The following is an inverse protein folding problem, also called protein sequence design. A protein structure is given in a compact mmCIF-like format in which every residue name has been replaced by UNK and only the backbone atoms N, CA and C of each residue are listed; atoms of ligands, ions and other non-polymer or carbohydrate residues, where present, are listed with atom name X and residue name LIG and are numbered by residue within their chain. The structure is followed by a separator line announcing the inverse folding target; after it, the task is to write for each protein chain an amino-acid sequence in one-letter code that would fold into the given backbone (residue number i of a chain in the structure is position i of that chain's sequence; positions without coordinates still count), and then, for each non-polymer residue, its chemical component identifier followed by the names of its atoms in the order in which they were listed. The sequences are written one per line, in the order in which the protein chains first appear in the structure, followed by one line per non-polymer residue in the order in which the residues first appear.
data_IF_066104914860
#
_entry.id   IF_066104914860
#
_cell.length_a   1.000
_cell.length_b   1.000
_cell.length_c   1.000
_cell.angle_alpha   90.00
_cell.angle_beta   90.00
_cell.angle_gamma   90.00
#
_symmetry.space_group_name_H-M   'P 1'
#
loop_
_entity.id
_entity.type
_entity.pdbx_description
1 polymer ?
#
# COMPACT_ATOMS: atom_id res chain seq x y z
N UNK A 1 16.59 -58.39 3.45
CA UNK A 1 17.58 -57.76 2.59
C UNK A 1 16.55 -56.90 1.76
N UNK A 2 15.96 -57.59 0.79
CA UNK A 2 15.27 -57.03 -0.68
C UNK A 2 14.30 -55.51 0.32
N UNK A 3 13.68 -56.32 1.26
CA UNK A 3 11.91 -55.72 1.38
C UNK A 3 12.49 -54.47 2.82
N UNK A 4 13.79 -54.67 3.22
CA UNK A 4 14.19 -53.45 3.97
C UNK A 4 15.07 -52.12 3.00
N UNK A 5 15.81 -52.43 2.00
CA UNK A 5 15.78 -51.90 1.20
C UNK A 5 14.77 -50.86 0.52
N UNK A 6 14.02 -51.43 -0.18
CA UNK A 6 12.25 -51.28 -0.59
C UNK A 6 11.59 -50.06 0.60
N UNK A 7 11.58 -50.29 1.14
CA UNK A 7 11.01 -49.72 2.93
C UNK A 7 11.79 -48.09 2.94
N UNK A 8 13.19 -48.59 2.82
CA UNK A 8 14.11 -47.17 3.17
C UNK A 8 14.32 -46.39 1.76
N UNK A 9 14.14 -47.18 0.54
CA UNK A 9 13.83 -46.10 -0.41
C UNK A 9 12.25 -45.46 -0.44
N UNK A 10 11.40 -46.18 -0.06
CA UNK A 10 9.62 -45.39 -0.08
C UNK A 10 10.33 -43.97 1.04
N UNK A 11 10.66 -44.30 2.31
CA UNK A 11 10.60 -43.95 3.24
C UNK A 11 11.72 -42.21 2.76
N UNK A 12 12.77 -42.59 2.04
CA UNK A 12 13.52 -41.54 1.57
C UNK A 12 12.65 -40.42 0.44
N UNK A 13 12.02 -41.19 -0.48
CA UNK A 13 10.94 -40.13 -1.40
C UNK A 13 9.85 -39.36 -0.59
N UNK A 14 9.35 -40.13 0.29
CA UNK A 14 8.67 -38.74 1.14
C UNK A 14 9.28 -38.07 1.99
N UNK A 15 10.30 -37.48 2.03
CA UNK A 15 11.49 -36.40 2.66
C UNK A 15 11.75 -35.55 1.91
N UNK A 16 11.54 -36.13 0.40
CA UNK A 16 12.12 -34.69 -0.86
C UNK A 16 10.63 -34.15 -1.01
N UNK A 17 9.47 -34.33 -0.58
CA UNK A 17 8.16 -33.37 -1.01
C UNK A 17 7.60 -32.68 0.03
N UNK A 18 8.21 -32.17 1.53
CA UNK A 18 8.12 -31.54 2.27
C UNK A 18 8.71 -29.86 2.37
N UNK A 19 9.78 -29.49 0.75
CA UNK A 19 9.29 -28.13 1.03
C UNK A 19 8.76 -27.37 0.29
N UNK A 20 7.25 -27.28 0.69
CA UNK A 20 6.87 -26.60 0.11
C UNK A 20 6.88 -25.24 1.19
N UNK A 21 7.86 -24.13 0.25
CA UNK A 21 7.59 -22.82 0.93
C UNK A 21 6.32 -22.44 1.11
N UNK A 22 6.45 -21.96 2.89
CA UNK A 22 5.42 -21.50 3.34
C UNK A 22 5.59 -19.88 2.45
N UNK A 23 4.43 -19.30 1.77
CA UNK A 23 4.73 -18.10 1.53
C UNK A 23 4.33 -17.29 3.19
N UNK A 24 5.34 -16.42 3.32
CA UNK A 24 5.07 -15.62 4.22
C UNK A 24 3.98 -15.04 4.44
N UNK A 25 3.20 -15.70 4.88
CA UNK A 25 1.74 -14.14 4.53
C UNK A 25 2.36 -13.46 6.04
N UNK A 26 2.23 -12.24 6.10
CA UNK A 26 2.39 -11.52 7.57
C UNK A 26 1.15 -11.42 8.02
N UNK A 27 0.64 -11.21 9.53
CA UNK A 27 -0.20 -11.88 10.42
C UNK A 27 -1.04 -10.42 10.11
N UNK A 28 -0.60 -9.32 9.65
CA UNK A 28 -1.65 -8.36 9.63
C UNK A 28 -1.93 -7.63 8.47
N UNK A 29 -2.71 -7.04 7.60
CA UNK A 29 -2.82 -6.13 6.38
C UNK A 29 -3.05 -4.85 7.17
N UNK A 30 -1.88 -4.01 7.12
CA UNK A 30 -1.32 -2.49 7.17
C UNK A 30 -0.59 -1.83 6.57
N UNK A 31 -1.18 -0.66 6.20
CA UNK A 31 -0.55 0.12 5.49
C UNK A 31 -0.18 1.71 6.06
N UNK A 32 0.76 2.41 5.41
CA UNK A 32 0.36 4.04 6.27
C UNK A 32 0.14 5.09 5.04
N UNK A 33 -0.04 6.24 5.19
CA UNK A 33 -0.14 7.42 4.28
C UNK A 33 0.40 8.34 5.15
N UNK A 34 1.19 8.90 4.54
CA UNK A 34 1.32 10.62 4.86
C UNK A 34 1.40 11.83 4.21
N UNK A 35 0.62 12.75 4.83
CA UNK A 35 0.31 13.71 3.90
C UNK A 35 1.37 14.86 4.55
N UNK A 36 2.29 15.38 3.97
CA UNK A 36 3.38 16.26 4.79
C UNK A 36 3.24 17.72 4.01
N UNK A 37 2.80 19.03 4.57
CA UNK A 37 2.46 19.95 3.75
C UNK A 37 4.24 20.58 3.63
N UNK A 38 4.32 20.83 2.28
CA UNK A 38 5.68 21.84 2.07
C UNK A 38 5.62 23.25 1.91
N UNK A 39 5.49 23.97 2.99
CA UNK A 39 5.44 25.44 3.07
C UNK A 39 6.10 25.87 1.46
N UNK A 40 7.23 26.06 1.22
CA UNK A 40 7.64 26.41 0.12
C UNK A 40 7.43 26.07 -1.10
N UNK A 41 6.88 25.16 -1.73
CA UNK A 41 6.09 24.57 -2.88
C UNK A 41 4.75 24.46 -2.66
N UNK A 42 4.17 24.64 -1.60
CA UNK A 42 2.41 25.19 -0.84
C UNK A 42 1.82 23.65 -1.46
N UNK A 43 2.73 22.96 -1.30
CA UNK A 43 1.63 21.28 -1.34
C UNK A 43 1.75 20.24 -0.50
N UNK A 44 1.08 19.04 -0.52
CA UNK A 44 1.17 18.20 -0.07
C UNK A 44 1.97 17.15 -0.35
N UNK A 45 3.24 16.59 0.07
CA UNK A 45 4.20 15.82 -0.56
C UNK A 45 3.73 14.43 0.29
N UNK A 46 3.01 13.32 -0.30
CA UNK A 46 2.70 11.84 0.30
C UNK A 46 3.32 11.22 -0.13
N UNK A 47 3.52 9.93 1.17
CA UNK A 47 4.20 8.91 0.69
C UNK A 47 3.24 7.80 1.28
N UNK A 48 2.89 6.82 0.74
CA UNK A 48 2.10 5.86 0.99
C UNK A 48 3.10 4.20 1.00
N UNK A 49 3.09 3.59 2.11
CA UNK A 49 3.92 2.57 2.46
C UNK A 49 3.20 1.14 2.64
N UNK A 50 3.11 0.51 1.47
CA UNK A 50 2.09 -0.79 1.40
C UNK A 50 2.83 -2.44 1.36
N UNK A 51 2.61 -3.36 1.81
CA UNK A 51 3.40 -4.54 1.33
C UNK A 51 3.31 -4.75 0.19
N UNK A 52 3.90 -5.62 -0.49
CA UNK A 52 4.60 -5.67 -2.02
C UNK A 52 3.16 -6.52 -2.38
N UNK A 53 2.95 -7.86 -1.18
CA UNK A 53 2.25 -8.81 -2.26
C UNK A 53 0.55 -8.95 -1.63
N UNK A 54 0.17 -7.94 -1.06
CA UNK A 54 -1.21 -7.42 -0.67
C UNK A 54 -1.06 -6.73 -1.85
N UNK A 55 -0.28 -5.26 -2.17
CA UNK A 55 -0.75 -4.25 -3.57
C UNK A 55 -0.97 -5.15 -4.55
N UNK A 56 0.29 -6.01 -5.27
CA UNK A 56 0.29 -7.15 -5.68
C UNK A 56 -1.67 -7.45 -6.21
N UNK A 57 -1.71 -8.20 -5.15
CA UNK A 57 -2.92 -9.03 -5.15
C UNK A 57 -4.31 -7.91 -4.95
N UNK A 58 -4.23 -7.03 -4.72
CA UNK A 58 -5.13 -6.10 -4.24
C UNK A 58 -5.62 -5.43 -6.36
N UNK A 59 -4.47 -5.04 -7.02
CA UNK A 59 -4.27 -4.35 -7.56
C UNK A 59 -4.80 -5.74 -9.01
N UNK A 60 -4.68 -7.26 -8.72
CA UNK A 60 -4.80 -8.16 -9.83
C UNK A 60 -6.17 -8.25 -9.30
N UNK A 61 -6.88 -7.93 -8.05
CA UNK A 61 -8.55 -8.50 -7.78
C UNK A 61 -9.49 -7.03 -8.68
N UNK A 62 -8.63 -6.03 -8.46
CA UNK A 62 -9.11 -4.66 -8.88
C UNK A 62 -9.15 -4.52 -10.45
N UNK A 63 -8.25 -4.87 -11.15
CA UNK A 63 -7.71 -4.77 -12.50
C UNK A 63 -8.35 -5.75 -13.73
N UNK A 64 -7.97 -7.33 -13.01
CA UNK A 64 -7.98 -8.98 -13.51
C UNK A 64 -6.64 -8.99 -14.51
N UNK A 65 -5.30 -8.10 -13.88
CA UNK A 65 -4.14 -7.98 -14.46
C UNK A 65 -2.92 -8.21 -13.54
N UNK A 66 -2.60 -9.24 -13.54
CA UNK A 66 -1.28 -9.94 -12.82
C UNK A 66 -0.26 -8.84 -13.13
N UNK A 67 0.50 -8.22 -12.41
CA UNK A 67 1.78 -7.57 -12.39
C UNK A 67 2.47 -7.85 -11.34
N UNK A 68 3.50 -7.80 -11.47
CA UNK A 68 4.35 -8.43 -10.08
C UNK A 68 5.66 -6.48 -10.00
N UNK A 69 5.83 -6.21 -8.85
CA UNK A 69 6.81 -5.39 -8.21
C UNK A 69 8.46 -6.12 -8.96
N UNK A 70 9.56 -5.99 -8.24
CA UNK A 70 10.57 -6.16 -8.48
C UNK A 70 11.09 -6.93 -9.84
N UNK A 71 10.37 -6.53 -10.95
CA UNK A 71 10.11 -7.34 -11.96
C UNK A 71 10.31 -6.14 -13.45
N UNK A 72 11.25 -6.17 -14.07
CA UNK A 72 11.15 -4.62 -14.81
C UNK A 72 10.34 -4.53 -16.54
N UNK A 73 10.27 -5.99 -16.36
CA UNK A 73 8.88 -5.93 -17.58
C UNK A 73 7.38 -5.52 -17.04
N UNK A 74 6.93 -5.26 -15.95
CA UNK A 74 5.58 -4.67 -15.26
C UNK A 74 5.91 -3.23 -14.98
N UNK A 75 7.26 -2.81 -14.90
CA UNK A 75 7.07 -1.29 -14.59
C UNK A 75 6.53 -0.51 -15.26
N UNK A 76 5.99 -0.01 -16.46
CA UNK A 76 5.53 0.74 -17.06
C UNK A 76 4.04 0.69 -16.45
N UNK A 77 3.35 -1.05 -16.75
CA UNK A 77 1.94 -1.58 -16.34
C UNK A 77 1.87 -1.38 -14.53
N UNK A 78 2.92 -1.38 -14.07
CA UNK A 78 2.66 -1.26 -12.15
C UNK A 78 2.19 0.47 -12.16
N UNK A 79 3.46 0.99 -12.63
CA UNK A 79 2.66 2.66 -12.76
C UNK A 79 1.77 3.05 -13.01
N UNK A 80 1.31 2.63 -13.80
CA UNK A 80 -0.53 3.06 -14.65
C UNK A 80 -1.29 2.42 -14.02
N UNK A 81 -0.97 1.30 -13.03
CA UNK A 81 -2.02 0.76 -11.97
C UNK A 81 -1.95 1.40 -10.98
N UNK A 82 -1.26 1.86 -10.14
CA UNK A 82 -1.00 2.53 -9.16
C UNK A 82 -1.64 3.71 -9.28
N UNK A 83 -1.18 4.36 -10.31
CA UNK A 83 -1.80 6.04 -10.56
C UNK A 83 -3.57 5.98 -10.39
N UNK A 84 -4.00 4.67 -11.18
CA UNK A 84 -5.41 5.01 -11.01
C UNK A 84 -5.71 4.51 -9.87
N UNK A 85 -5.39 3.42 -9.21
CA UNK A 85 -5.43 2.88 -7.71
C UNK A 85 -5.58 3.79 -7.08
N UNK A 86 -4.32 4.03 -6.61
CA UNK A 86 -4.51 5.95 -6.03
C UNK A 86 -5.30 7.23 -6.12
N UNK A 87 -5.83 7.46 -7.78
CA UNK A 87 -7.12 8.30 -7.94
C UNK A 87 -8.43 7.67 -7.26
N UNK A 88 -8.30 6.40 -7.03
CA UNK A 88 -9.59 6.15 -6.88
C UNK A 88 -9.43 6.07 -5.22
N UNK A 89 -8.58 5.69 -4.74
CA UNK A 89 -8.90 4.73 -2.88
C UNK A 89 -7.96 6.49 -1.97
N UNK A 90 -7.88 7.46 -2.87
CA UNK A 90 -6.54 8.45 -2.12
C UNK A 90 -7.67 9.87 -2.45
N UNK A 91 -8.35 10.34 -1.55
CA UNK A 91 -8.88 11.89 -1.23
C UNK A 91 -8.12 12.88 -0.34
N UNK A 92 -8.27 13.67 -0.82
CA UNK A 92 -7.83 14.99 0.14
C UNK A 92 -8.34 16.03 -0.05
N UNK A 93 -9.22 17.05 1.04
CA UNK A 93 -10.30 17.68 0.66
C UNK A 93 -9.38 19.11 1.91
N UNK A 94 -8.76 20.61 1.18
CA UNK A 94 -8.27 21.59 2.71
C UNK A 94 -9.24 22.87 2.24
N UNK A 95 -9.64 23.15 3.63
CA UNK A 95 -10.63 24.18 3.73
C UNK A 95 -11.98 24.08 3.15
N UNK A 96 -12.11 22.80 2.86
CA UNK A 96 -13.50 22.40 2.35
C UNK A 96 -13.01 22.05 0.90
N UNK A 97 -12.16 22.34 0.25
CA UNK A 97 -11.88 22.10 -1.33
C UNK A 97 -11.50 21.06 -1.72
N UNK A 98 -11.90 20.69 -2.44
CA UNK A 98 -11.26 19.08 -3.39
C UNK A 98 -10.01 19.18 -3.50
N UNK A 99 -9.00 18.85 -3.26
CA UNK A 99 -7.33 18.83 -3.66
C UNK A 99 -7.25 17.93 -4.88
N UNK A 100 -6.76 18.25 -5.81
CA UNK A 100 -5.99 17.32 -7.29
C UNK A 100 -4.66 16.59 -5.87
N UNK A 101 -4.57 15.31 -6.20
CA UNK A 101 -3.81 14.50 -6.12
C UNK A 101 -2.95 13.75 -7.39
N UNK A 102 -1.47 14.17 -7.76
CA UNK A 102 -0.96 13.91 -8.66
C UNK A 102 0.22 12.41 -8.44
N UNK A 103 0.08 11.32 -8.72
CA UNK A 103 1.10 10.20 -8.51
C UNK A 103 2.68 10.28 -9.48
N UNK A 104 3.27 10.44 -8.54
CA UNK A 104 4.51 10.98 -9.07
C UNK A 104 5.61 9.34 -9.46
N UNK A 105 5.49 8.48 -8.87
CA UNK A 105 5.88 7.16 -8.83
C UNK A 105 6.01 6.23 -7.43
N UNK A 106 7.01 5.19 -7.64
CA UNK A 106 6.76 4.45 -6.89
C UNK A 106 8.41 3.60 -6.44
N UNK A 107 8.80 3.51 -5.12
CA UNK A 107 10.04 2.19 -5.21
C UNK A 107 9.39 1.28 -4.46
N UNK A 108 10.76 0.28 -4.53
CA UNK A 108 10.28 -1.18 -4.29
C UNK A 108 11.77 -1.06 -2.75
N UNK A 109 11.14 -1.45 -1.62
CA UNK A 109 11.77 -1.52 -0.20
C UNK A 109 11.90 -2.93 0.44
N UNK A 110 12.40 -3.15 -0.28
CA UNK A 110 12.51 -5.09 0.32
C UNK A 110 10.86 -5.86 0.33
N UNK A 111 10.08 -6.04 1.38
CA UNK A 111 8.75 -6.49 1.39
C UNK A 111 7.73 -5.31 1.43
N UNK A 112 8.19 -4.27 1.28
CA UNK A 112 7.01 -2.72 0.98
C UNK A 112 7.35 -2.07 -0.46
N UNK A 113 6.39 -1.50 -1.02
CA UNK A 113 5.79 -0.24 -1.71
C UNK A 113 6.02 1.07 -1.19
N UNK A 114 7.05 1.44 -1.97
CA UNK A 114 7.04 3.51 -1.12
C UNK A 114 6.11 3.59 -2.64
N UNK A 115 5.04 4.69 -2.16
CA UNK A 115 4.18 5.37 -3.17
C UNK A 115 4.42 6.58 -2.86
N UNK A 116 4.82 7.78 -3.70
CA UNK A 116 4.99 9.21 -3.57
C UNK A 116 4.04 9.80 -4.73
N UNK A 117 3.45 10.86 -4.01
CA UNK A 117 2.10 11.64 -4.23
C UNK A 117 2.36 13.05 -3.99
N UNK A 118 2.13 13.96 -4.83
CA UNK A 118 2.17 15.44 -4.31
C UNK A 118 0.90 16.26 -5.31
N UNK A 119 0.44 16.79 -4.16
CA UNK A 119 -1.01 17.96 -4.69
C UNK A 119 -0.61 19.38 -5.43
N UNK A 120 -1.98 19.75 -6.04
CA UNK A 120 -1.75 20.95 -6.77
C UNK A 120 -1.72 22.12 -5.74
N UNK A 121 -0.95 23.05 -5.88
CA UNK A 121 -1.10 24.05 -4.69
C UNK A 121 -2.30 24.56 -3.63
N UNK A 122 -1.33 24.12 -2.59
CA UNK A 122 -2.73 24.68 -1.68
C UNK A 122 -1.97 25.76 -0.25
N UNK A 123 -2.75 26.63 -0.30
CA UNK A 123 -2.21 28.26 0.43
C UNK A 123 -3.25 27.81 1.89
N UNK A 124 -2.47 28.14 3.19
CA UNK A 124 -2.73 27.92 4.44
C UNK A 124 -3.52 26.89 4.47
N UNK A 125 -3.45 25.58 4.95
CA UNK A 125 -4.18 24.44 5.52
C UNK A 125 -4.55 25.01 6.57
N UNK A 126 -5.35 24.82 6.91
CA UNK A 126 -6.31 24.96 8.35
C UNK A 126 -6.77 23.08 8.45
N UNK A 127 -7.57 23.09 7.94
CA UNK A 127 -8.45 22.07 7.68
C UNK A 127 -8.88 20.96 6.84
N UNK A 128 -8.22 20.02 7.33
CA UNK A 128 -7.76 18.39 6.22
C UNK A 128 -8.76 17.59 6.33
N UNK A 129 -9.37 17.11 5.69
CA UNK A 129 -10.31 16.03 5.85
C UNK A 129 -9.46 15.09 4.67
N UNK A 130 -9.25 13.80 4.83
CA UNK A 130 -8.68 12.87 4.04
C UNK A 130 -9.60 11.54 3.47
N UNK A 131 -9.49 10.95 3.14
CA UNK A 131 -10.77 9.68 2.39
C UNK A 131 -9.55 8.74 1.96
N UNK A 132 -8.98 7.44 3.19
CA UNK A 132 -8.24 6.75 2.50
C UNK A 132 -8.51 5.46 2.61
N UNK A 133 -8.76 4.77 1.71
CA UNK A 133 -9.70 3.13 1.71
C UNK A 133 -8.61 2.37 0.63
N UNK A 134 -7.15 2.23 1.04
CA UNK A 134 -5.61 2.03 0.20
C UNK A 134 -6.03 0.19 0.36
N UNK A 135 -6.40 -0.89 -0.21
CA UNK A 135 -6.57 -2.43 0.16
C UNK A 135 -7.44 -2.54 0.73
N UNK A 136 -8.59 -1.80 0.63
CA UNK A 136 -10.22 -2.43 1.38
C UNK A 136 -11.02 -2.91 0.55
N UNK A 137 -10.00 -3.04 -1.16
CA UNK A 137 -11.15 -3.85 -2.25
C UNK A 137 -10.79 -5.61 -1.48
N UNK A 138 -10.21 -5.44 -0.98
CA UNK A 138 -9.24 -7.09 -0.72
C UNK A 138 -9.39 -7.35 0.54
N UNK A 139 -9.28 -6.73 1.20
CA UNK A 139 -9.06 -7.14 3.11
C UNK A 139 -9.93 -6.58 3.67
N UNK A 140 -11.04 -6.72 4.46
CA UNK A 140 -11.97 -6.46 5.45
C UNK A 140 -11.78 -6.23 7.02
N UNK A 141 -10.01 -6.41 7.29
CA UNK A 141 -9.31 -6.61 8.27
C UNK A 141 -8.28 -5.45 8.29
N UNK A 142 -7.84 -4.82 6.85
CA UNK A 142 -7.16 -3.67 6.79
C UNK A 142 -7.11 -2.58 7.58
N UNK A 143 -5.42 -2.54 8.06
CA UNK A 143 -6.01 -1.17 8.93
C UNK A 143 -4.60 -0.41 7.81
N UNK A 144 -5.01 0.89 7.90
CA UNK A 144 -4.32 2.32 7.61
C UNK A 144 -4.10 3.52 8.48
N UNK A 145 -3.05 3.37 8.63
CA UNK A 145 -2.44 4.25 9.66
C UNK A 145 -2.23 6.14 9.03
N UNK A 146 -2.74 6.98 8.62
CA UNK A 146 -2.82 8.51 8.29
C UNK A 146 -2.31 9.10 9.42
N UNK A 147 -1.49 9.85 8.68
CA UNK A 147 -0.55 11.11 9.07
C UNK A 147 -0.75 12.01 8.44
N UNK A 148 -1.28 13.29 9.16
CA UNK A 148 -1.00 14.85 8.67
C UNK A 148 0.21 15.58 9.17
N UNK A 149 0.80 16.24 8.66
CA UNK A 149 1.71 16.78 9.04
C UNK A 149 1.52 18.60 8.60
N UNK A 150 1.82 19.33 9.46
CA UNK A 150 1.69 20.95 9.02
C UNK A 150 1.84 22.03 10.07
N UNK A 151 3.51 22.56 9.78
CA UNK A 151 4.27 23.50 10.59
C UNK A 151 4.95 22.46 11.46
N UNK A 152 5.14 21.88 11.30
CA UNK A 152 5.61 20.56 12.03
C UNK A 152 4.75 19.75 12.92
N UNK A 153 4.06 20.08 13.01
CA UNK A 153 2.63 19.68 13.79
C UNK A 153 2.25 18.10 13.26
N UNK A 154 2.48 17.17 13.70
CA UNK A 154 2.18 16.18 13.25
C UNK A 154 0.60 15.37 14.18
N UNK A 155 -0.19 14.91 13.60
CA UNK A 155 -1.39 14.11 13.91
C UNK A 155 -1.69 13.28 13.06
N UNK A 156 -2.10 12.12 13.75
CA UNK A 156 -2.00 10.62 13.45
C UNK A 156 -3.45 9.94 13.94
N UNK A 157 -4.10 8.87 12.83
CA UNK A 157 -5.21 8.72 13.02
C UNK A 157 -4.88 7.16 12.05
N UNK A 158 -5.82 5.57 13.35
CA UNK A 158 -5.59 4.72 12.64
C UNK A 158 -6.93 4.49 12.11
N UNK A 159 -7.30 4.28 10.97
CA UNK A 159 -8.17 3.64 10.56
C UNK A 159 -8.56 1.97 9.95
N UNK A 160 -9.54 2.06 10.34
CA UNK A 160 -9.69 0.41 10.50
C UNK A 160 -10.92 0.20 9.25
N UNK A 161 -10.65 -1.01 8.46
CA UNK A 161 -12.40 -1.06 7.38
C UNK A 161 -13.45 -0.68 8.22
N UNK A 162 -14.77 -0.39 7.78
CA UNK A 162 -14.46 0.25 7.02
C UNK A 162 -14.64 1.60 6.80
N UNK A 163 -13.89 2.18 7.85
CA UNK A 163 -13.77 3.74 8.27
C UNK A 163 -12.50 4.39 7.32
N UNK A 164 -12.69 5.08 6.54
CA UNK A 164 -11.86 5.59 5.89
C UNK A 164 -11.49 7.26 5.99
N UNK A 165 -12.60 7.94 6.58
CA UNK A 165 -12.33 9.31 6.76
C UNK A 165 -11.09 10.04 8.30
N UNK A 166 -11.02 10.72 7.84
CA UNK A 166 -10.05 11.58 8.94
C UNK A 166 -10.25 13.01 8.80
N UNK A 167 -10.67 13.67 10.09
CA UNK A 167 -10.56 14.95 9.74
C UNK A 167 -9.42 15.54 11.19
N UNK A 168 -8.88 16.85 10.55
CA UNK A 168 -8.02 17.40 11.16
C UNK A 168 -7.76 19.08 11.07
N UNK A 169 -7.28 19.46 12.22
CA UNK A 169 -7.72 21.25 12.16
C UNK A 169 -5.98 21.45 12.73
N UNK A 170 -5.27 22.50 12.35
CA UNK A 170 -4.08 23.22 12.66
C UNK A 170 -3.90 24.24 12.62
#
# INVERSE_FOLDING_TARGET
MKIFFRIFLLISGILFFSSAKAKDVHPYHVGSVEFSYNAKSQTFEITGKFFIDDMENALDKKYAKKVFFNNPKFKSDMQALLQKYFEEYLKLKVNNNQIRINFLGYEENSEAVDVYLETEKVVNPKKIETAVSILYNLFDDQMNIVHIVVGGQRKSTKLLYPDRYQYQQF
#
